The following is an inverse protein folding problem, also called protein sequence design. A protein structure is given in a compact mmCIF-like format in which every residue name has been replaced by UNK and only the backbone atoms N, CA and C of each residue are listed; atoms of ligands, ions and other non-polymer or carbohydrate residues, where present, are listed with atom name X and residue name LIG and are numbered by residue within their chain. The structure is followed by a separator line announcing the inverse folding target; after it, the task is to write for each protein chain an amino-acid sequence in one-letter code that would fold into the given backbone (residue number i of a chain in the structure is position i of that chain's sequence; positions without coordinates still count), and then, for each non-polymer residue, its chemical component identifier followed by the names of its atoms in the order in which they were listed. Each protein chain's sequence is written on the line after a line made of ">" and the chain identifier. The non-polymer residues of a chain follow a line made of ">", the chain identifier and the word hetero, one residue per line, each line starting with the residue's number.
data_IF_285373181065
#
_entry.id   IF_285373181065
#
_cell.length_a   1.000
_cell.length_b   1.000
_cell.length_c   1.000
_cell.angle_alpha   90.00
_cell.angle_beta   90.00
_cell.angle_gamma   90.00
#
_symmetry.space_group_name_H-M   'P 1'
#
loop_
_entity.id
_entity.type
_entity.pdbx_description
1 polymer ?
#
# COMPACT_ATOMS: atom_id res chain seq x y z
N UNK A 1 -33.03 22.00 27.86
CA UNK A 1 -33.55 22.00 26.48
C UNK A 1 -32.55 20.82 25.68
N UNK A 2 -32.25 19.55 25.73
CA UNK A 2 -31.53 18.80 24.71
C UNK A 2 -31.99 19.56 23.21
N UNK A 3 -31.08 20.60 22.27
CA UNK A 3 -31.09 20.61 21.15
C UNK A 3 -30.65 19.15 20.27
N UNK A 4 -32.12 18.56 18.81
CA UNK A 4 -32.03 17.91 18.69
C UNK A 4 -30.80 17.43 17.54
N UNK A 5 -30.30 17.14 17.16
CA UNK A 5 -28.80 17.12 15.83
C UNK A 5 -29.82 16.65 14.95
N UNK A 6 -29.59 17.65 13.93
CA UNK A 6 -30.10 17.38 12.55
C UNK A 6 -29.09 16.87 11.86
N UNK A 7 -29.38 15.46 11.53
CA UNK A 7 -28.89 14.84 10.40
C UNK A 7 -28.35 14.97 8.94
N UNK A 8 -27.37 15.44 8.95
CA UNK A 8 -27.08 16.41 6.91
C UNK A 8 -27.21 14.61 6.79
N UNK A 9 -26.43 13.26 6.59
CA UNK A 9 -25.99 11.97 6.10
C UNK A 9 -26.50 10.97 6.89
N UNK A 10 -27.07 9.67 6.39
CA UNK A 10 -26.71 8.59 7.16
C UNK A 10 -26.41 7.98 5.57
N UNK A 11 -25.61 6.62 6.18
CA UNK A 11 -24.67 5.95 5.05
C UNK A 11 -24.60 4.33 5.60
N UNK A 12 -25.20 3.46 5.13
CA UNK A 12 -24.43 1.87 5.56
C UNK A 12 -23.75 1.94 4.59
N UNK A 13 -22.61 1.10 5.22
CA UNK A 13 -21.12 0.93 4.50
C UNK A 13 -21.37 -0.11 3.45
N UNK A 14 -20.89 0.07 2.13
CA UNK A 14 -20.77 -0.88 1.02
C UNK A 14 -19.36 -1.60 0.94
N UNK A 15 -19.28 -2.69 0.58
CA UNK A 15 -18.25 -3.07 0.51
C UNK A 15 -17.03 -3.10 0.71
N UNK A 16 -16.34 -2.02 -0.01
CA UNK A 16 -15.34 -1.25 0.21
C UNK A 16 -15.07 -0.70 1.40
N UNK A 17 -15.94 -0.04 2.46
CA UNK A 17 -15.74 0.39 3.43
C UNK A 17 -16.15 -0.40 4.42
N UNK A 18 -16.96 -2.01 4.55
CA UNK A 18 -16.81 -2.43 5.83
C UNK A 18 -15.41 -3.55 5.46
N UNK A 19 -14.83 -3.94 4.56
CA UNK A 19 -13.35 -4.42 3.87
C UNK A 19 -12.41 -3.88 5.12
N UNK A 20 -12.32 -2.36 4.45
CA UNK A 20 -11.26 -1.41 5.80
C UNK A 20 -11.47 -1.28 6.64
N UNK A 21 -13.08 -1.07 7.50
CA UNK A 21 -13.02 -1.02 8.96
C UNK A 21 -12.64 -1.97 9.53
N UNK A 22 -13.08 -3.67 9.03
CA UNK A 22 -12.66 -5.09 9.35
C UNK A 22 -11.16 -4.77 9.84
N UNK A 23 -10.33 -4.69 8.59
CA UNK A 23 -8.79 -5.12 8.41
C UNK A 23 -8.48 -3.65 9.44
N UNK A 24 -8.63 -2.73 9.42
CA UNK A 24 -8.05 -1.74 10.35
C UNK A 24 -8.50 -1.64 11.75
N UNK A 25 -9.91 -2.11 12.15
CA UNK A 25 -9.93 -2.49 13.74
C UNK A 25 -9.33 -3.95 14.31
N UNK A 26 -8.93 -4.98 13.19
CA UNK A 26 -8.24 -6.03 13.18
C UNK A 26 -6.88 -5.64 13.87
N UNK A 27 -6.43 -4.61 12.46
CA UNK A 27 -5.10 -4.47 13.17
C UNK A 27 -4.72 -3.37 14.04
N UNK A 28 -5.62 -2.69 14.64
CA UNK A 28 -4.83 -2.21 15.70
C UNK A 28 -5.56 -2.87 17.05
N UNK A 29 -6.53 -4.43 16.95
CA UNK A 29 -6.25 -5.07 18.30
C UNK A 29 -5.31 -6.07 18.38
N UNK A 30 -4.85 -6.01 17.39
CA UNK A 30 -4.20 -7.40 17.24
C UNK A 30 -2.54 -7.51 17.18
N UNK A 31 -2.01 -6.29 16.60
CA UNK A 31 -0.94 -5.23 16.17
C UNK A 31 -0.32 -4.36 17.05
N UNK A 32 0.84 -4.96 17.87
CA UNK A 32 1.48 -3.95 18.62
C UNK A 32 2.11 -3.43 17.56
N UNK A 33 2.43 -2.17 16.89
CA UNK A 33 2.82 -1.37 16.10
C UNK A 33 3.65 -0.37 16.91
N UNK A 34 5.18 -0.94 15.88
CA UNK A 34 6.25 0.33 16.51
C UNK A 34 6.44 1.21 14.89
N UNK A 35 6.79 2.31 15.50
CA UNK A 35 6.61 3.17 14.36
C UNK A 35 8.18 3.90 14.31
N UNK A 36 8.65 4.04 12.93
CA UNK A 36 10.19 4.53 13.26
C UNK A 36 10.03 5.71 11.66
N UNK A 37 10.52 6.93 11.91
CA UNK A 37 10.28 8.10 10.88
C UNK A 37 11.70 7.96 10.40
N UNK A 38 11.99 8.02 9.27
CA UNK A 38 13.55 8.13 8.14
C UNK A 38 13.08 9.25 7.53
N UNK A 39 14.61 10.28 7.71
CA UNK A 39 13.85 11.48 6.53
C UNK A 39 15.14 11.88 5.89
N UNK A 40 15.09 11.03 5.05
CA UNK A 40 16.61 11.52 4.52
C UNK A 40 16.82 12.45 3.85
N UNK A 41 17.84 12.95 3.63
CA UNK A 41 18.09 14.59 2.78
C UNK A 41 17.85 14.32 1.50
N UNK A 42 16.57 14.69 0.52
CA UNK A 42 16.81 14.57 -0.90
C UNK A 42 16.79 15.46 -2.00
N UNK A 43 17.73 16.66 -1.60
CA UNK A 43 18.17 17.84 -2.77
C UNK A 43 18.62 17.10 -4.20
N UNK A 44 19.43 16.43 -3.79
CA UNK A 44 20.61 15.95 -4.69
C UNK A 44 19.63 14.30 -5.19
N UNK A 45 19.25 13.37 -4.60
CA UNK A 45 18.09 12.85 -5.03
C UNK A 45 16.92 12.99 -6.62
N UNK A 46 16.48 14.19 -5.79
CA UNK A 46 15.32 14.74 -6.57
C UNK A 46 16.35 15.47 -8.38
N UNK A 47 17.42 15.74 -7.92
CA UNK A 47 17.94 16.54 -9.21
C UNK A 47 18.86 15.34 -9.82
N UNK A 48 18.82 14.36 -9.77
CA UNK A 48 19.59 13.20 -10.36
C UNK A 48 18.05 12.56 -11.15
N UNK A 49 17.09 12.84 -10.21
CA UNK A 49 15.46 11.95 -10.27
C UNK A 49 15.02 13.33 -11.45
N UNK A 50 15.07 14.02 -11.83
CA UNK A 50 14.91 15.19 -12.89
C UNK A 50 15.75 14.71 -13.74
N UNK A 51 17.10 14.62 -13.86
CA UNK A 51 17.98 14.50 -14.83
C UNK A 51 17.79 13.18 -16.00
N UNK A 52 17.29 12.03 -14.71
CA UNK A 52 16.75 10.73 -15.60
C UNK A 52 15.19 10.46 -16.38
N UNK A 53 14.77 12.10 -16.37
CA UNK A 53 13.51 12.54 -17.36
C UNK A 53 13.92 13.56 -17.88
N UNK A 54 15.24 14.07 -18.53
CA UNK A 54 15.70 14.78 -19.37
C UNK A 54 15.46 14.09 -20.82
N UNK A 55 14.86 15.07 -22.04
CA UNK A 55 14.66 15.01 -23.15
C UNK A 55 13.64 13.51 -23.39
N UNK A 56 13.08 12.90 -22.53
CA UNK A 56 11.97 11.99 -22.05
C UNK A 56 10.44 12.48 -22.86
N UNK A 57 9.84 12.31 -24.18
CA UNK A 57 8.80 12.07 -24.13
C UNK A 57 7.72 12.24 -23.22
N UNK A 58 6.74 12.63 -22.93
CA UNK A 58 5.46 12.78 -21.53
C UNK A 58 4.83 11.37 -21.12
N UNK A 59 4.78 10.68 -22.07
CA UNK A 59 4.55 9.29 -22.11
C UNK A 59 5.55 8.21 -21.36
N UNK A 60 6.86 8.76 -21.61
CA UNK A 60 8.02 7.74 -21.36
C UNK A 60 8.68 8.61 -20.21
N UNK A 61 7.97 9.33 -19.70
CA UNK A 61 8.67 10.28 -18.17
C UNK A 61 8.11 8.91 -17.05
N UNK A 62 9.91 8.98 -16.43
CA UNK A 62 9.68 7.99 -15.06
C UNK A 62 8.79 8.96 -13.90
N UNK A 63 8.07 8.74 -13.24
CA UNK A 63 6.80 9.10 -12.46
C UNK A 63 8.47 9.14 -10.91
N UNK A 64 8.29 10.12 -10.03
CA UNK A 64 8.78 9.95 -8.58
C UNK A 64 7.77 8.88 -7.67
N UNK A 65 7.19 9.09 -8.21
CA UNK A 65 6.25 7.34 -7.57
C UNK A 65 6.88 6.14 -7.55
N UNK A 66 7.35 5.69 -8.87
CA UNK A 66 7.76 4.96 -9.42
C UNK A 66 9.63 4.45 -8.89
N UNK A 67 10.00 5.83 -8.84
CA UNK A 67 11.79 5.97 -8.61
C UNK A 67 11.78 5.30 -6.84
N UNK A 68 10.46 5.78 -6.14
CA UNK A 68 10.55 5.56 -4.81
C UNK A 68 9.97 4.18 -4.70
N UNK A 69 9.23 3.46 -5.24
CA UNK A 69 8.79 2.30 -5.25
C UNK A 69 9.95 1.25 -5.48
N UNK A 70 10.54 1.80 -6.54
CA UNK A 70 11.91 0.87 -7.23
C UNK A 70 13.47 1.14 -5.46
N UNK A 71 13.29 2.27 -5.05
CA UNK A 71 14.18 2.59 -3.76
C UNK A 71 14.11 1.55 -2.77
N UNK A 72 12.15 1.39 -2.32
CA UNK A 72 12.10 0.81 -1.16
C UNK A 72 11.93 -0.74 -1.84
N UNK A 73 11.57 -1.20 -2.95
CA UNK A 73 11.86 -2.61 -3.11
C UNK A 73 13.53 -2.89 -2.89
N UNK A 74 14.84 -2.37 -3.42
CA UNK A 74 15.81 -2.45 -3.49
C UNK A 74 16.35 -2.57 -1.69
N UNK A 75 15.65 -1.63 -1.13
CA UNK A 75 15.64 -1.53 0.30
C UNK A 75 15.19 -2.87 1.03
N UNK A 76 13.92 -3.82 0.62
CA UNK A 76 13.40 -4.73 1.04
C UNK A 76 14.57 -6.27 0.77
N UNK A 77 14.87 -5.93 -0.28
CA UNK A 77 16.31 -7.25 -0.44
C UNK A 77 17.28 -7.16 -0.01
N UNK A 78 17.24 -5.89 0.72
CA UNK A 78 18.43 -6.29 1.64
C UNK A 78 17.78 -6.71 3.09
N UNK A 79 16.41 -6.85 3.44
CA UNK A 79 15.72 -6.79 4.46
C UNK A 79 14.75 -7.50 4.49
N UNK A 80 14.99 -8.65 3.94
CA UNK A 80 13.52 -9.86 3.72
C UNK A 80 12.87 -10.21 5.06
N UNK A 81 13.19 -9.94 6.20
CA UNK A 81 12.47 -9.84 7.60
C UNK A 81 11.20 -9.31 7.29
N UNK A 82 11.20 -7.52 6.57
CA UNK A 82 10.52 -6.85 6.31
C UNK A 82 9.38 -7.49 5.45
N UNK A 83 9.89 -8.25 4.44
CA UNK A 83 8.72 -9.04 3.34
C UNK A 83 8.53 -10.23 3.24
N UNK A 84 7.29 -10.14 4.95
CA UNK A 84 7.11 -11.39 5.41
C UNK A 84 5.47 -11.06 5.88
N UNK A 85 4.82 -11.97 6.60
CA UNK A 85 3.83 -12.58 7.32
C UNK A 85 3.90 -13.00 8.63
N UNK A 86 3.29 -12.97 9.55
CA UNK A 86 3.24 -13.84 10.70
C UNK A 86 1.49 -14.76 10.94
N UNK A 87 1.19 -15.56 11.25
CA UNK A 87 0.80 -16.34 11.88
C UNK A 87 1.20 -16.12 13.18
N UNK A 88 -0.06 -15.86 13.94
CA UNK A 88 0.05 -16.16 15.39
C UNK A 88 -1.23 -16.27 16.44
N UNK A 89 -0.74 -17.37 17.18
CA UNK A 89 -2.69 -18.14 18.03
C UNK A 89 -1.93 -17.47 19.56
N UNK A 90 -2.88 -16.35 19.73
CA UNK A 90 -2.24 -15.12 21.40
C UNK A 90 -2.77 -16.53 22.49
N UNK A 91 -3.62 -17.22 22.68
CA UNK A 91 -4.20 -18.04 23.61
C UNK A 91 -3.06 -19.24 23.46
N UNK A 92 -2.14 -20.07 22.64
CA UNK A 92 -1.27 -20.85 22.50
C UNK A 92 0.10 -20.29 22.77
N UNK A 93 0.39 -18.61 22.60
CA UNK A 93 1.47 -18.44 22.32
C UNK A 93 2.63 -19.23 21.48
N UNK A 94 1.77 -19.39 20.07
CA UNK A 94 2.62 -19.96 19.32
C UNK A 94 2.54 -19.01 18.10
N UNK A 95 3.40 -19.25 16.69
CA UNK A 95 3.69 -18.42 15.66
C UNK A 95 4.52 -18.80 14.83
N UNK A 96 4.85 -18.44 13.72
CA UNK A 96 5.52 -18.59 12.24
C UNK A 96 5.49 -16.97 11.85
N UNK A 97 7.02 -17.04 11.56
CA UNK A 97 6.79 -15.25 10.16
C UNK A 97 7.53 -16.50 9.48
N UNK A 98 6.74 -16.13 7.84
CA UNK A 98 6.82 -16.32 6.52
C UNK A 98 7.79 -15.41 6.21
N UNK A 99 8.77 -15.30 5.54
CA UNK A 99 9.58 -14.60 4.31
C UNK A 99 9.43 -14.75 3.23
N UNK A 100 9.35 -14.33 1.83
CA UNK A 100 9.18 -14.34 0.49
C UNK A 100 10.41 -13.85 0.08
N UNK A 101 10.54 -14.84 -0.76
CA UNK A 101 11.24 -13.95 -2.41
C UNK A 101 10.65 -12.81 -3.11
N UNK A 102 9.55 -13.07 -2.89
CA UNK A 102 8.47 -12.36 -4.46
C UNK A 102 8.43 -11.36 -3.38
N UNK A 103 8.52 -9.74 -3.95
CA UNK A 103 8.37 -8.49 -3.36
C UNK A 103 7.01 -7.91 -4.23
N UNK A 104 5.74 -8.53 -3.72
CA UNK A 104 4.44 -7.95 -3.66
C UNK A 104 3.88 -6.65 -3.22
N UNK A 105 4.13 -5.86 -3.38
CA UNK A 105 3.53 -4.22 -2.89
C UNK A 105 2.22 -4.28 -2.70
N UNK A 106 1.03 -4.18 -1.72
CA UNK A 106 -0.01 -3.51 -1.89
C UNK A 106 0.04 -1.61 -1.46
N UNK A 107 -0.27 -1.51 -3.12
CA UNK A 107 -0.42 0.25 -3.30
C UNK A 107 -1.82 0.99 -3.02
N UNK A 108 -2.20 1.44 -1.68
CA UNK A 108 -3.35 2.18 -2.24
C UNK A 108 -3.23 3.04 -3.65
N UNK A 109 -4.57 3.28 -4.52
CA UNK A 109 -4.04 4.38 -5.60
C UNK A 109 -5.74 5.15 -5.44
N UNK A 110 -5.34 6.10 -5.63
CA UNK A 110 -7.01 7.13 -6.21
C UNK A 110 -6.79 6.66 -7.94
N UNK A 111 -8.37 5.83 -7.66
CA UNK A 111 -8.96 5.95 -9.08
C UNK A 111 -8.95 7.12 -9.95
N UNK A 112 -9.22 7.29 -11.16
CA UNK A 112 -10.10 8.50 -12.35
C UNK A 112 -11.76 8.61 -11.10
N UNK A 113 -12.16 7.73 -11.16
CA UNK A 113 -13.51 7.76 -10.22
C UNK A 113 -13.40 8.49 -9.10
N UNK A 114 -12.55 8.72 -8.60
CA UNK A 114 -12.06 9.35 -7.31
C UNK A 114 -12.43 8.37 -5.93
N UNK A 115 -12.13 6.60 -6.41
CA UNK A 115 -12.60 5.67 -5.01
C UNK A 115 -11.15 5.41 -5.14
N UNK A 116 -10.24 5.19 -3.65
CA UNK A 116 -9.42 4.40 -3.58
C UNK A 116 -9.05 3.83 -3.52
N UNK A 117 -8.75 2.96 -4.28
CA UNK A 117 -8.25 1.35 -3.64
C UNK A 117 -6.92 0.89 -3.68
N UNK A 118 -6.73 -0.23 -2.89
CA UNK A 118 -5.60 -0.60 -2.82
C UNK A 118 -5.27 -2.01 -3.97
N UNK A 119 -4.25 -2.21 -4.64
CA UNK A 119 -3.89 -2.80 -5.68
C UNK A 119 -2.17 -3.77 -5.69
N UNK A 120 -2.09 -4.59 -5.71
CA UNK A 120 -0.92 -5.49 -5.36
C UNK A 120 -0.20 -5.57 -6.61
N UNK A 121 1.27 -4.70 -6.41
CA UNK A 121 2.34 -4.81 -7.56
C UNK A 121 3.39 -6.18 -7.40
N UNK A 122 3.03 -6.87 -8.51
CA UNK A 122 3.46 -8.46 -8.23
C UNK A 122 5.12 -8.31 -8.63
N UNK A 123 6.25 -9.17 -8.04
CA UNK A 123 7.20 -9.54 -8.76
C UNK A 123 8.18 -8.00 -8.37
N UNK A 124 8.02 -6.91 -7.72
CA UNK A 124 9.02 -5.67 -7.90
C UNK A 124 10.21 -5.85 -7.52
N UNK A 125 10.68 -6.90 -7.39
CA UNK A 125 12.02 -7.56 -6.94
C UNK A 125 12.61 -7.42 -8.18
N UNK A 126 12.07 -7.96 -9.34
CA UNK A 126 12.64 -8.03 -10.77
C UNK A 126 12.91 -7.02 -11.54
N UNK A 127 11.59 -6.00 -11.33
CA UNK A 127 11.74 -4.85 -12.35
C UNK A 127 12.40 -3.68 -12.09
N UNK A 128 12.61 -3.07 -13.52
CA UNK A 128 13.27 -1.65 -14.00
C UNK A 128 12.19 -0.76 -13.53
N UNK A 129 12.70 0.66 -13.31
CA UNK A 129 12.15 1.57 -13.26
C UNK A 129 10.54 1.95 -14.54
N UNK A 130 11.15 1.45 -15.98
CA UNK A 130 10.17 1.51 -16.91
C UNK A 130 9.06 0.23 -16.49
N UNK A 131 9.39 -0.64 -16.24
CA UNK A 131 8.78 -1.92 -15.52
C UNK A 131 7.56 -1.23 -14.49
N UNK A 132 7.94 -0.98 -13.78
CA UNK A 132 7.69 0.35 -13.05
C UNK A 132 6.08 0.32 -13.52
N UNK A 133 6.94 1.73 -14.26
CA UNK A 133 5.99 2.88 -14.68
C UNK A 133 4.88 2.34 -15.56
N UNK A 134 5.10 1.30 -16.16
CA UNK A 134 4.29 0.66 -17.19
C UNK A 134 2.92 -0.28 -16.45
N UNK A 135 3.61 -1.34 -15.38
CA UNK A 135 2.68 -1.55 -14.38
C UNK A 135 1.69 -0.85 -13.71
N UNK A 136 2.03 -0.08 -13.54
CA UNK A 136 1.43 1.80 -12.61
C UNK A 136 0.08 1.96 -13.79
N UNK A 137 0.92 2.71 -15.11
CA UNK A 137 0.08 2.93 -15.69
C UNK A 137 -1.04 1.85 -17.03
N UNK A 138 -0.52 0.11 -16.67
CA UNK A 138 -1.89 -0.71 -17.11
C UNK A 138 -2.70 -0.76 -15.90
N UNK A 139 -2.62 -0.95 -14.46
CA UNK A 139 -3.57 -1.00 -13.17
C UNK A 139 -4.40 0.06 -13.83
N UNK A 140 -3.74 1.56 -13.63
CA UNK A 140 -4.66 2.60 -14.14
C UNK A 140 -6.09 2.40 -15.55
N UNK A 141 -4.92 1.66 -16.39
CA UNK A 141 -5.76 1.54 -17.61
C UNK A 141 -7.03 0.48 -17.13
N UNK A 142 -7.07 -0.76 -16.95
CA UNK A 142 -7.27 -1.61 -16.58
C UNK A 142 -8.96 -1.02 -15.19
N UNK A 143 -7.89 -0.41 -14.83
CA UNK A 143 -9.09 0.11 -13.45
C UNK A 143 -10.24 0.77 -13.85
N UNK A 144 -10.17 1.09 -15.04
CA UNK A 144 -11.23 2.06 -16.28
C UNK A 144 -12.39 1.30 -16.52
N UNK A 145 -11.90 0.25 -16.79
CA UNK A 145 -12.85 -1.24 -17.40
C UNK A 145 -13.07 -2.20 -16.23
N UNK A 146 -12.97 -1.27 -14.85
CA UNK A 146 -13.41 -2.46 -13.52
C UNK A 146 -14.72 -1.99 -12.85
N UNK A 147 -15.61 -2.86 -12.70
CA UNK A 147 -16.51 -2.32 -11.53
C UNK A 147 -15.97 -2.56 -10.19
N UNK A 148 -15.21 -1.91 -9.29
CA UNK A 148 -14.53 -2.16 -8.03
C UNK A 148 -15.51 -3.09 -7.21
N UNK A 149 -16.76 -2.54 -7.02
CA UNK A 149 -17.89 -3.34 -5.71
C UNK A 149 -17.45 -5.18 -6.35
N UNK A 150 -17.54 -5.50 -7.95
CA UNK A 150 -17.27 -7.21 -8.31
C UNK A 150 -16.32 -7.23 -7.88
N UNK A 151 -15.34 -6.75 -8.46
CA UNK A 151 -14.13 -7.25 -8.05
C UNK A 151 -13.88 -7.37 -6.71
N UNK A 152 -13.96 -6.59 -5.70
CA UNK A 152 -13.95 -6.59 -4.33
C UNK A 152 -14.66 -7.96 -3.55
N UNK A 153 -15.93 -7.98 -3.99
CA UNK A 153 -16.99 -9.31 -3.83
C UNK A 153 -16.32 -10.06 -4.30
N UNK A 154 -15.38 -10.60 -5.03
CA UNK A 154 -15.40 -11.66 -5.98
C UNK A 154 -14.16 -12.20 -4.95
N UNK A 155 -13.26 -11.61 -4.12
CA UNK A 155 -12.32 -11.54 -3.14
C UNK A 155 -12.67 -11.69 -2.16
N UNK A 156 -13.75 -11.08 -1.98
CA UNK A 156 -14.28 -11.63 -0.81
C UNK A 156 -15.24 -12.98 -0.14
N UNK A 157 -15.56 -13.07 -1.26
CA UNK A 157 -16.17 -14.69 -1.45
C UNK A 157 -14.71 -15.31 -1.60
N UNK A 158 -14.24 -15.44 -2.00
CA UNK A 158 -12.39 -16.18 -2.36
C UNK A 158 -12.15 -16.44 -0.79
N UNK A 159 -12.01 -15.44 -0.01
CA UNK A 159 -11.67 -15.34 1.24
C UNK A 159 -12.82 -16.04 2.33
N UNK A 160 -13.89 -16.23 2.16
CA UNK A 160 -14.81 -16.82 3.01
C UNK A 160 -14.84 -17.85 2.41
N UNK A 161 -14.38 -18.72 1.57
CA UNK A 161 -14.38 -20.00 1.11
C UNK A 161 -13.24 -21.13 2.13
N UNK A 162 -12.00 -19.57 1.77
CA UNK A 162 -10.74 -20.19 2.25
C UNK A 162 -10.86 -20.16 4.12
N UNK A 163 -11.69 -19.27 4.27
CA UNK A 163 -11.93 -19.13 5.42
C UNK A 163 -12.61 -20.53 6.39
N UNK A 164 -13.79 -21.08 5.55
CA UNK A 164 -14.49 -21.94 5.90
C UNK A 164 -13.72 -23.02 5.65
N UNK A 165 -12.90 -23.65 4.57
CA UNK A 165 -11.57 -24.59 4.68
C UNK A 165 -10.59 -24.64 5.54
N UNK A 166 -10.31 -23.43 6.47
CA UNK A 166 -9.22 -22.99 7.76
C UNK A 166 -10.67 -23.60 8.93
N UNK A 167 -11.42 -23.99 9.27
CA UNK A 167 -12.60 -23.99 10.24
C UNK A 167 -12.69 -23.00 10.83
N UNK A 168 -12.95 -21.72 10.49
CA UNK A 168 -13.37 -20.29 10.68
C UNK A 168 -14.72 -20.50 10.81
N UNK A 169 -15.70 -20.97 10.59
CA UNK A 169 -16.92 -21.35 10.53
C UNK A 169 -18.09 -20.21 11.38
N UNK A 170 -17.68 -19.80 12.54
CA UNK A 170 -17.76 -18.54 13.26
C UNK A 170 -18.42 -17.61 12.83
N UNK A 171 -16.95 -17.02 12.49
CA UNK A 171 -16.83 -15.89 11.61
C UNK A 171 -17.12 -15.32 10.30
N UNK A 172 -17.11 -16.69 9.49
CA UNK A 172 -17.56 -16.81 8.42
C UNK A 172 -18.93 -16.82 7.98
N UNK A 173 -19.85 -17.07 8.56
CA UNK A 173 -20.99 -17.26 9.14
C UNK A 173 -21.80 -15.59 9.03
N UNK A 174 -21.04 -15.20 10.28
CA UNK A 174 -21.06 -13.83 10.98
C UNK A 174 -20.59 -12.98 9.37
N UNK A 175 -19.96 -12.85 8.54
CA UNK A 175 -19.59 -12.38 7.83
C UNK A 175 -20.94 -12.40 6.76
N UNK A 176 -21.08 -13.26 6.59
CA UNK A 176 -22.05 -13.84 5.06
C UNK A 176 -23.50 -12.91 5.66
N UNK A 177 -23.86 -13.02 6.86
CA UNK A 177 -25.52 -12.49 7.28
C UNK A 177 -25.43 -10.88 7.06
N UNK A 178 -23.66 -10.53 7.66
CA UNK A 178 -23.65 -9.27 7.67
C UNK A 178 -23.43 -8.72 6.01
N UNK A 179 -23.29 -9.25 5.45
CA UNK A 179 -22.72 -8.95 3.82
C UNK A 179 -23.86 -8.97 2.71
N UNK A 180 -25.19 -10.46 3.29
CA UNK A 180 -26.54 -10.60 2.56
C UNK A 180 -27.33 -10.31 2.77
N UNK A 181 -27.89 -9.92 3.94
CA UNK A 181 -29.08 -9.88 4.69
C UNK A 181 -29.43 -8.37 4.52
N UNK A 182 -30.86 -7.43 4.69
CA UNK A 182 -31.54 -7.07 4.98
C UNK A 182 -31.07 -5.33 4.01
N UNK A 183 -30.90 -4.26 4.79
CA UNK A 183 -30.39 -2.92 4.43
C UNK A 183 -28.85 -3.02 4.45
N UNK A 184 -28.61 -3.95 5.02
CA UNK A 184 -26.33 -3.78 4.77
C UNK A 184 -26.23 -4.99 3.35
N UNK A 185 -27.05 -5.21 2.69
CA UNK A 185 -26.74 -6.22 1.67
C UNK A 185 -25.64 -5.26 0.60
N UNK A 186 -24.42 -6.18 0.46
CA UNK A 186 -23.81 -5.85 -0.44
C UNK A 186 -24.30 -5.46 -1.61
N UNK A 187 -24.26 -4.08 -2.82
CA UNK A 187 -24.77 -4.50 -4.08
C UNK A 187 -23.75 -4.59 -5.26
N UNK A 188 -23.72 -6.26 -5.56
CA UNK A 188 -22.70 -6.69 -6.61
C UNK A 188 -23.86 -6.07 -7.98
N UNK A 189 -23.02 -6.67 -9.14
CA UNK A 189 -24.07 -6.49 -10.76
C UNK A 189 -24.64 -7.56 -10.51
N UNK A 190 -25.42 -7.63 -11.12
CA UNK A 190 -26.76 -8.91 -11.40
C UNK A 190 -27.19 -9.07 -12.69
N UNK A 191 -27.54 -9.96 -13.48
CA UNK A 191 -28.33 -10.05 -14.56
C UNK A 191 -27.38 -9.76 -15.72
N UNK A 192 -27.86 -9.05 -16.58
CA UNK A 192 -27.66 -8.30 -17.92
C UNK A 192 -26.16 -7.73 -17.59
N UNK A 193 -25.98 -6.89 -16.53
CA UNK A 193 -25.05 -5.67 -16.68
C UNK A 193 -23.85 -7.14 -15.63
N UNK A 194 -24.11 -7.71 -15.13
CA UNK A 194 -22.86 -9.10 -14.76
C UNK A 194 -22.10 -10.06 -15.88
N UNK A 195 -23.03 -9.98 -17.11
CA UNK A 195 -22.85 -10.79 -17.82
C UNK A 195 -21.60 -9.72 -18.89
N UNK A 196 -21.94 -8.52 -18.68
CA UNK A 196 -21.58 -7.80 -19.92
C UNK A 196 -20.06 -7.50 -19.57
N UNK A 197 -19.87 -7.63 -17.70
CA UNK A 197 -18.88 -7.25 -16.64
C UNK A 197 -18.12 -8.15 -17.36
N UNK A 198 -18.21 -9.49 -17.40
CA UNK A 198 -17.52 -10.69 -17.51
C UNK A 198 -17.14 -11.16 -18.67
N UNK A 199 -17.80 -10.37 -19.94
CA UNK A 199 -17.23 -10.63 -21.01
C UNK A 199 -16.41 -9.54 -21.23
N UNK A 200 -15.88 -8.90 -20.49
CA UNK A 200 -14.89 -8.05 -20.89
C UNK A 200 -13.45 -8.82 -20.48
N UNK A 201 -12.72 -8.64 -21.40
CA UNK A 201 -11.42 -9.79 -21.01
C UNK A 201 -10.55 -9.40 -20.02
N UNK A 202 -9.76 -10.38 -19.06
CA UNK A 202 -9.67 -10.33 -18.18
C UNK A 202 -8.02 -9.53 -18.27
N UNK A 203 -7.54 -9.56 -19.31
CA UNK A 203 -5.92 -8.34 -19.25
C UNK A 203 -6.56 -7.19 -19.43
N UNK A 204 -7.96 -6.49 -19.84
CA UNK A 204 -8.75 -5.78 -20.17
C UNK A 204 -9.23 -4.76 -18.37
N UNK A 205 -9.53 -5.39 -17.30
CA UNK A 205 -9.55 -5.26 -16.55
C UNK A 205 -9.32 -5.71 -15.48
N UNK A 206 -9.20 -5.00 -13.89
CA UNK A 206 -8.76 -5.98 -12.74
C UNK A 206 -9.81 -6.98 -12.40
N UNK A 207 -8.62 -7.93 -11.89
CA UNK A 207 -9.22 -9.03 -11.48
C UNK A 207 -8.70 -9.51 -9.58
N UNK A 208 -8.89 -10.18 -9.16
CA UNK A 208 -8.66 -10.70 -7.87
C UNK A 208 -7.43 -11.08 -7.88
N UNK A 209 -6.16 -10.91 -8.98
CA UNK A 209 -4.81 -11.06 -8.78
C UNK A 209 -4.08 -9.66 -8.27
N UNK A 210 -5.35 -8.91 -9.00
CA UNK A 210 -4.77 -7.82 -9.09
C UNK A 210 -4.79 -6.85 -7.39
N UNK A 211 -5.65 -7.44 -7.09
CA UNK A 211 -6.55 -7.07 -5.45
C UNK A 211 -6.26 -7.56 -4.24
N UNK A 212 -5.99 -9.04 -4.70
CA UNK A 212 -5.22 -10.01 -3.77
C UNK A 212 -4.19 -9.80 -2.55
N UNK A 213 -3.92 -9.58 -1.23
CA UNK A 213 -2.68 -8.90 -0.61
C UNK A 213 -1.42 -9.33 -0.76
N UNK A 214 -0.65 -8.18 -1.40
CA UNK A 214 0.64 -8.49 -1.41
C UNK A 214 1.46 -9.03 -0.42
N UNK A 215 2.70 -8.85 -0.02
CA UNK A 215 3.77 -9.21 0.73
C UNK A 215 3.97 -8.10 1.83
N UNK A 216 3.69 -7.02 1.33
CA UNK A 216 3.81 -5.29 2.47
C UNK A 216 3.26 -4.23 1.83
N UNK A 217 2.74 -3.33 2.29
CA UNK A 217 1.71 -2.09 2.03
C UNK A 217 2.69 -1.15 1.97
N UNK A 218 2.71 -0.65 0.84
CA UNK A 218 3.38 0.99 0.66
C UNK A 218 2.60 2.26 0.32
N UNK A 219 1.87 2.68 1.13
CA UNK A 219 0.93 4.05 1.31
C UNK A 219 1.94 5.20 0.73
N UNK A 220 1.62 6.21 -0.92
CA UNK A 220 2.66 7.01 -0.92
C UNK A 220 1.44 8.44 -1.23
N UNK A 221 1.31 8.99 0.54
CA UNK A 221 0.73 9.86 1.07
C UNK A 221 1.17 11.60 -0.13
N UNK A 222 2.40 11.50 -0.28
CA UNK A 222 3.00 12.80 -1.09
C UNK A 222 2.55 12.41 -2.38
N UNK A 223 1.96 11.31 -3.31
CA UNK A 223 1.44 11.46 -4.71
C UNK A 223 0.09 12.17 -4.33
N UNK A 224 -0.87 11.59 -3.22
CA UNK A 224 -2.44 12.40 -3.52
C UNK A 224 -2.67 13.99 -3.05
N UNK A 225 -1.21 14.21 -2.38
CA UNK A 225 -1.17 15.87 -1.92
C UNK A 225 0.40 16.14 -2.19
N UNK A 226 1.14 16.87 -2.58
CA UNK A 226 1.69 17.13 -3.43
C UNK A 226 2.87 17.82 -2.48
N UNK A 227 1.71 19.00 -2.00
CA UNK A 227 1.97 20.33 -1.15
C UNK A 227 2.17 19.97 0.27
N UNK A 228 1.56 19.08 1.08
CA UNK A 228 1.50 18.15 2.05
C UNK A 228 2.92 18.82 2.95
N UNK A 229 2.86 19.29 3.86
CA UNK A 229 4.03 19.79 4.70
C UNK A 229 3.85 18.79 5.89
N UNK A 230 2.98 17.30 6.19
CA UNK A 230 2.72 16.67 7.43
C UNK A 230 3.96 15.48 6.95
N UNK A 231 3.66 15.00 8.47
CA UNK A 231 4.15 13.55 8.50
C UNK A 231 3.23 12.76 8.81
N UNK A 232 3.32 11.81 7.92
CA UNK A 232 2.10 10.55 8.31
C UNK A 232 2.52 9.80 9.96
N UNK A 233 2.05 9.78 11.11
CA UNK A 233 2.80 9.24 12.22
C UNK A 233 2.67 7.87 12.16
N UNK A 234 1.82 7.40 11.43
CA UNK A 234 1.08 5.85 11.53
C UNK A 234 0.86 5.33 10.69
N UNK A 235 1.15 4.06 9.82
CA UNK A 235 0.13 3.22 8.92
C UNK A 235 -0.15 1.61 9.18
N UNK A 236 -1.74 1.64 9.49
CA UNK A 236 -1.54 0.45 9.62
C UNK A 236 -1.37 -0.64 8.84
N UNK A 237 -1.04 -1.52 9.64
CA UNK A 237 -0.30 -2.61 8.90
C UNK A 237 -1.50 -3.76 8.53
N UNK A 238 -1.60 -4.29 7.77
CA UNK A 238 -3.11 -5.25 7.13
C UNK A 238 -2.29 -6.18 7.67
N UNK A 239 -3.17 -7.53 8.86
CA UNK A 239 -2.77 -8.65 8.91
C UNK A 239 -2.77 -9.08 7.49
N UNK A 240 -2.19 -10.62 7.29
CA UNK A 240 -0.80 -10.99 8.21
C UNK A 240 0.41 -10.39 7.50
N UNK A 241 0.53 -9.33 6.94
CA UNK A 241 1.70 -8.68 6.68
C UNK A 241 2.49 -8.12 8.43
N UNK A 242 3.83 -8.28 8.16
CA UNK A 242 4.36 -7.55 9.39
C UNK A 242 4.90 -6.19 9.37
N UNK A 243 5.01 -5.78 7.90
CA UNK A 243 5.38 -4.01 8.05
C UNK A 243 4.66 -3.15 6.94
N UNK A 244 4.72 -1.75 7.32
CA UNK A 244 3.68 -1.25 6.40
C UNK A 244 4.69 -0.14 5.83
N UNK A 245 4.60 1.00 4.51
CA UNK A 245 5.78 2.17 4.45
C UNK A 245 4.87 2.78 3.91
N UNK A 246 4.57 4.15 5.23
CA UNK A 246 4.50 5.10 4.36
C UNK A 246 5.07 6.47 3.99
N UNK A 247 4.72 7.33 2.90
CA UNK A 247 5.52 7.99 1.90
C UNK A 247 4.87 9.25 1.85
N UNK A 248 5.70 10.21 2.52
CA UNK A 248 5.38 11.80 2.45
C UNK A 248 5.84 12.71 1.18
N UNK A 249 5.54 13.83 0.78
CA UNK A 249 6.02 14.71 0.03
C UNK A 249 7.15 15.09 0.32
N UNK A 250 7.98 15.34 -0.85
CA UNK A 250 9.45 16.61 -0.51
C UNK A 250 8.71 17.43 -0.14
N UNK A 251 9.78 18.06 0.76
CA UNK A 251 9.45 19.35 1.63
C UNK A 251 10.83 19.96 1.91
N UNK A 252 10.32 21.42 2.11
CA UNK A 252 11.70 22.08 2.33
C UNK A 252 11.86 21.94 3.81
N UNK A 253 13.17 22.04 4.03
CA UNK A 253 13.68 22.06 5.34
C UNK A 253 15.05 22.51 5.64
N UNK A 254 15.33 23.22 7.08
CA UNK A 254 16.37 23.85 7.17
C UNK A 254 17.60 22.50 7.51
N UNK A 255 18.94 22.45 6.65
CA UNK A 255 19.66 21.40 6.60
C UNK A 255 21.14 21.97 7.42
N UNK A 256 21.61 21.40 8.83
CA UNK A 256 22.46 21.93 8.89
C UNK A 256 23.88 21.80 8.62
N UNK A 257 24.44 22.29 8.05
CA UNK A 257 25.69 21.47 7.20
C UNK A 257 27.03 21.46 8.31
N UNK A 258 28.22 20.60 7.85
CA UNK A 258 29.25 20.24 8.82
C UNK A 258 29.87 21.71 9.30
N UNK A 259 30.24 23.00 8.74
CA UNK A 259 30.82 23.72 9.07
C UNK A 259 30.11 25.07 9.72
N UNK A 260 28.68 24.47 10.33
CA UNK A 260 27.71 24.99 10.90
C UNK A 260 26.64 26.46 10.51
N UNK A 261 26.53 26.53 8.76
CA UNK A 261 25.64 26.84 8.59
C UNK A 261 24.79 26.26 8.28
N UNK A 262 23.64 27.05 8.06
CA UNK A 262 22.05 26.23 7.56
C UNK A 262 21.90 26.84 6.29
N UNK A 263 21.35 25.83 5.56
CA UNK A 263 20.88 25.63 4.36
C UNK A 263 19.41 25.29 3.91
N UNK A 264 18.79 25.76 3.27
CA UNK A 264 17.26 25.35 2.76
C UNK A 264 17.62 24.27 1.42
N UNK A 265 16.95 22.88 1.94
CA UNK A 265 16.94 21.72 1.26
C UNK A 265 15.90 20.95 1.05
N UNK A 266 15.74 19.72 0.79
CA UNK A 266 14.63 18.99 0.94
C UNK A 266 14.64 17.56 1.43
N UNK A 267 13.61 17.36 2.44
CA UNK A 267 13.92 16.10 2.90
C UNK A 267 12.55 15.13 2.24
N UNK A 268 12.62 14.29 2.04
CA UNK A 268 11.91 13.10 1.72
C UNK A 268 10.83 12.09 3.32
N UNK A 269 10.02 12.25 3.55
CA UNK A 269 9.75 11.40 4.62
C UNK A 269 9.08 9.67 4.65
N UNK A 270 9.86 9.05 5.06
CA UNK A 270 9.38 7.65 4.78
C UNK A 270 8.99 7.38 6.93
N UNK A 271 7.73 6.91 6.75
CA UNK A 271 7.36 6.60 7.73
C UNK A 271 6.96 5.59 8.10
N UNK A 272 8.13 4.24 8.72
CA UNK A 272 8.26 2.22 8.56
C UNK A 272 7.55 2.15 9.66
N UNK A 273 6.62 1.15 9.74
CA UNK A 273 5.86 0.63 10.67
C UNK A 273 5.68 -0.76 10.37
N UNK A 274 5.82 -1.36 12.05
CA UNK A 274 6.89 -2.81 11.96
C UNK A 274 5.80 -3.30 13.30
N UNK A 275 5.73 -4.74 13.09
CA UNK A 275 4.52 -5.76 14.06
C UNK A 275 5.76 -6.21 14.72
N UNK A 276 5.97 -5.54 16.17
CA UNK A 276 6.68 -6.25 17.06
C UNK A 276 6.69 -7.36 17.94
N UNK A 277 5.41 -8.49 17.27
CA UNK A 277 5.68 -9.91 17.56
C UNK A 277 6.38 -10.71 16.70
N UNK A 278 7.34 -9.65 15.73
CA UNK A 278 7.43 -10.44 14.64
C UNK A 278 8.83 -9.58 14.33
N UNK A 279 8.98 -8.19 14.56
CA UNK A 279 10.22 -7.96 14.48
C UNK A 279 11.20 -6.93 15.24
N UNK A 280 12.34 -6.62 15.63
CA UNK A 280 12.91 -5.59 16.52
C UNK A 280 13.61 -4.65 15.80
N UNK A 281 13.53 -3.36 16.10
CA UNK A 281 14.20 -2.45 15.49
C UNK A 281 15.64 -3.35 14.70
N UNK A 282 16.86 -3.96 15.43
CA UNK A 282 17.67 -4.12 14.34
C UNK A 282 17.34 -5.09 13.27
N UNK A 283 16.25 -6.09 13.16
CA UNK A 283 16.19 -6.39 11.90
C UNK A 283 15.99 -5.50 10.80
N UNK A 284 15.04 -4.05 11.25
CA UNK A 284 14.43 -3.13 10.30
C UNK A 284 15.97 -2.01 9.94
N UNK A 285 16.73 -2.27 10.93
CA UNK A 285 18.18 -1.33 10.84
C UNK A 285 18.55 -1.91 9.24
N UNK A 286 18.59 -2.82 8.25
CA UNK A 286 19.25 -2.66 7.34
C UNK A 286 18.71 -2.22 6.29
N UNK A 287 17.01 -2.00 5.83
CA UNK A 287 16.22 -1.22 5.38
C UNK A 287 16.27 0.30 5.60
N UNK A 288 16.97 0.92 6.87
CA UNK A 288 16.60 2.20 6.92
C UNK A 288 18.00 2.64 6.41
N UNK A 289 19.19 1.79 6.77
CA UNK A 289 20.62 1.82 6.22
C UNK A 289 20.54 1.80 4.48
N UNK A 290 19.50 0.83 3.76
CA UNK A 290 19.47 0.92 2.29
C UNK A 290 18.97 2.36 1.63
N UNK A 291 17.76 2.63 2.43
CA UNK A 291 17.36 3.93 2.36
C UNK A 291 17.92 5.26 2.20
N UNK A 292 18.73 5.43 3.50
CA UNK A 292 19.91 6.11 3.29
C UNK A 292 21.64 6.28 2.30
N UNK A 293 21.68 5.17 2.04
CA UNK A 293 22.78 5.01 1.11
C UNK A 293 22.09 5.11 -0.11
N UNK A 294 20.61 5.00 -0.90
CA UNK A 294 20.41 5.50 -1.87
C UNK A 294 20.47 7.08 -1.90
N UNK A 295 19.57 7.84 -0.76
CA UNK A 295 19.98 9.23 -0.89
C UNK A 295 21.20 9.91 -0.60
N UNK A 296 22.26 9.45 -0.41
CA UNK A 296 23.52 9.79 -0.03
C UNK A 296 24.31 9.84 -1.60
N UNK A 297 23.90 8.61 -2.37
CA UNK A 297 24.82 8.37 -3.75
C UNK A 297 23.26 8.02 -4.89
N UNK A 298 22.08 9.04 -4.94
CA UNK A 298 21.21 8.98 -5.84
C UNK A 298 21.86 8.64 -7.59
N UNK A 299 22.74 8.63 -7.78
CA UNK A 299 23.52 8.40 -9.08
C UNK A 299 22.88 6.52 -9.55
N UNK A 300 23.05 5.97 -8.49
CA UNK A 300 22.37 4.52 -8.07
C UNK A 300 20.94 4.43 -9.27
N UNK A 301 20.01 5.65 -9.68
CA UNK A 301 18.65 5.61 -9.67
C UNK A 301 19.05 5.65 -11.45
N UNK A 302 19.83 5.84 -12.00
CA UNK A 302 20.69 5.58 -13.08
C UNK A 302 20.49 4.32 -13.86
N UNK A 303 20.70 3.62 -12.88
CA UNK A 303 21.07 1.95 -13.45
C UNK A 303 19.88 1.35 -13.46
N UNK A 304 19.09 1.88 -12.50
CA UNK A 304 17.34 0.86 -12.82
C UNK A 304 16.72 1.28 -13.67
N UNK A 305 16.99 2.18 -15.02
CA UNK A 305 16.55 2.45 -15.53
C UNK A 305 16.37 1.51 -17.10
#
# INVERSE_FOLDING_TARGET
>A
MRQSLTVRRAEHFGINRKIIANMTAQSWHDIPHVVVTNEPEASEFLKVFKGINEGRAKEDKITLNAVILKVITEALKKCPAMNAHIDFKPRLVRGCVTEFDEINISMPMLLDSGEMMTVNLHNMQDKNLRDIRDTLADVQRRAKNSNMSQVMYDVSLNDTLQGLAKGKLVQTISRLIGSKTGKYKVKTLSGKSKKEYYDIPEYDRLTKYDIEQGTITVSNLGSLYKDWDGICALLEIIPPQVAAIGVGAPRDTAIANPDGTVTVGKKLVFTVVFDHRALDMGDVVPFLKSIDETFKHPEVIKEWV
#
